data_IF_386022788306
#
_entry.id   IF_386022788306
#
_cell.length_a   1.000
_cell.length_b   1.000
_cell.length_c   1.000
_cell.angle_alpha   90.00
_cell.angle_beta   90.00
_cell.angle_gamma   90.00
#
_symmetry.space_group_name_H-M   'P 1'
#
loop_
_entity.id
_entity.type
_entity.pdbx_description
1 polymer ?
#
# COMPACT_ATOMS: atom_id res chain seq x y z
N UNK A 1 33.17 20.39 36.44
CA UNK A 1 34.18 19.33 35.12
C UNK A 1 33.27 18.39 34.26
N UNK A 2 32.97 18.80 33.38
CA UNK A 2 32.02 17.52 32.33
C UNK A 2 30.66 16.56 33.00
N UNK A 3 29.67 17.25 32.48
CA UNK A 3 28.41 16.99 31.96
C UNK A 3 28.53 15.52 31.21
N UNK A 4 28.15 14.59 31.39
CA UNK A 4 28.21 13.45 30.49
C UNK A 4 26.58 12.97 30.48
N UNK A 5 26.49 13.92 29.50
CA UNK A 5 24.98 14.35 28.99
C UNK A 5 25.18 12.69 27.94
N UNK A 6 24.80 11.44 27.89
CA UNK A 6 24.77 10.42 27.02
C UNK A 6 23.42 10.58 26.17
N UNK A 7 23.70 11.28 25.28
CA UNK A 7 22.92 11.54 23.88
C UNK A 7 22.25 10.47 23.40
N UNK A 8 21.66 9.72 24.06
CA UNK A 8 20.72 8.19 23.40
C UNK A 8 20.07 8.91 22.22
N UNK A 9 20.82 8.88 20.71
CA UNK A 9 19.84 9.17 19.39
C UNK A 9 19.09 8.17 19.60
N UNK A 10 17.34 9.30 19.61
CA UNK A 10 16.04 8.47 19.55
C UNK A 10 16.10 8.48 18.25
N UNK A 11 16.41 6.84 17.95
CA UNK A 11 16.05 6.06 16.90
C UNK A 11 14.42 6.09 17.08
N UNK A 12 13.62 7.23 16.69
CA UNK A 12 12.46 7.22 16.90
C UNK A 12 11.96 6.25 15.66
N UNK A 13 11.99 4.66 15.88
CA UNK A 13 11.54 3.52 14.94
C UNK A 13 10.01 3.99 14.88
N UNK A 14 9.81 4.06 13.48
CA UNK A 14 8.65 4.08 12.63
C UNK A 14 7.68 3.15 13.21
N UNK A 15 7.02 4.09 14.46
CA UNK A 15 5.85 3.49 14.76
C UNK A 15 4.79 3.16 13.74
N UNK A 16 4.47 2.24 13.36
CA UNK A 16 2.85 1.66 12.12
C UNK A 16 1.75 2.18 12.96
N UNK A 17 1.58 3.45 12.57
CA UNK A 17 0.60 3.97 12.82
C UNK A 17 -1.01 3.76 12.66
N UNK A 18 -2.21 3.18 13.09
CA UNK A 18 -2.79 2.77 12.92
C UNK A 18 -4.00 3.83 11.23
N UNK A 19 -3.98 3.15 10.23
CA UNK A 19 -4.08 3.96 8.74
C UNK A 19 -5.31 4.97 9.13
N UNK A 20 -4.39 6.30 8.64
CA UNK A 20 -5.03 7.55 8.34
C UNK A 20 -5.10 7.49 7.11
N UNK A 21 -5.94 8.65 6.61
CA UNK A 21 -5.80 9.29 5.11
C UNK A 21 -4.54 10.51 5.73
N UNK A 22 -3.74 10.90 4.61
CA UNK A 22 -3.11 11.46 4.46
C UNK A 22 -3.58 12.71 3.47
N UNK A 23 -3.42 13.48 4.86
CA UNK A 23 -4.26 15.11 4.87
C UNK A 23 -3.32 15.83 3.23
N UNK A 24 -3.62 16.50 2.42
CA UNK A 24 -2.40 16.99 1.22
C UNK A 24 -2.89 18.62 1.67
N UNK A 25 -3.38 19.13 2.80
CA UNK A 25 -3.52 20.44 2.86
C UNK A 25 -2.51 21.11 3.54
N UNK A 26 -1.54 22.11 2.97
CA UNK A 26 -0.71 23.21 3.41
C UNK A 26 0.66 22.05 3.26
N UNK A 27 0.63 20.95 2.64
CA UNK A 27 1.88 20.27 1.87
C UNK A 27 2.32 20.83 0.74
N UNK A 28 3.77 21.03 0.82
CA UNK A 28 4.47 21.72 -0.10
C UNK A 28 4.34 20.64 -1.52
N UNK A 29 4.81 21.11 -2.61
CA UNK A 29 4.73 19.98 -3.64
C UNK A 29 5.28 19.02 -3.85
N UNK A 30 6.09 18.64 -3.18
CA UNK A 30 6.57 16.88 -2.76
C UNK A 30 6.29 16.31 -1.62
N UNK A 31 5.69 17.18 -0.64
CA UNK A 31 5.31 16.29 0.30
C UNK A 31 4.00 15.91 -0.19
N UNK A 32 2.78 16.71 -1.24
CA UNK A 32 1.83 16.85 -1.36
C UNK A 32 1.87 14.86 -2.20
N UNK A 33 3.21 15.43 -3.56
CA UNK A 33 3.13 14.44 -4.41
C UNK A 33 3.34 12.63 -3.44
N UNK A 34 3.77 13.24 -2.36
CA UNK A 34 3.89 11.80 -1.75
C UNK A 34 3.04 11.38 -0.82
N UNK A 35 2.25 12.36 -0.46
CA UNK A 35 0.88 11.54 0.24
C UNK A 35 -0.11 11.39 -0.45
N UNK A 36 0.02 11.77 -2.08
CA UNK A 36 -0.72 11.40 -3.12
C UNK A 36 -0.72 10.15 -3.38
N UNK A 37 0.22 9.70 -3.70
CA UNK A 37 1.19 8.01 -3.83
C UNK A 37 0.46 7.29 -2.85
N UNK A 38 0.59 7.68 -1.61
CA UNK A 38 0.52 6.56 -0.45
C UNK A 38 -0.60 6.18 0.25
N UNK A 39 -1.68 7.31 -0.58
CA UNK A 39 -3.28 7.13 -0.53
C UNK A 39 -3.34 6.50 -1.60
N UNK A 40 -3.17 6.68 -3.02
CA UNK A 40 -3.41 5.66 -3.92
C UNK A 40 -2.63 4.17 -3.69
N UNK A 41 -1.77 4.43 -3.12
CA UNK A 41 -1.25 2.77 -2.67
C UNK A 41 -2.26 2.06 -2.02
N UNK A 42 -2.21 3.33 -0.72
CA UNK A 42 -3.88 2.15 -0.22
C UNK A 42 -4.73 1.79 -0.91
N UNK A 43 -5.55 3.02 -1.73
CA UNK A 43 -6.51 1.87 -2.16
C UNK A 43 -6.36 1.03 -3.14
N UNK A 44 -5.18 0.73 -3.92
CA UNK A 44 -5.20 -0.26 -4.43
C UNK A 44 -4.87 -1.35 -3.45
N UNK A 45 -4.48 -1.55 -2.09
CA UNK A 45 -3.91 -2.34 -1.44
C UNK A 45 -5.12 -2.85 -1.11
N UNK A 46 -6.32 -2.20 -0.57
CA UNK A 46 -7.61 -2.18 0.50
C UNK A 46 -8.73 -3.17 -0.72
N UNK A 47 -8.53 -2.25 -2.16
CA UNK A 47 -9.48 -2.89 -3.51
C UNK A 47 -8.76 -4.11 -3.77
N UNK A 48 -7.15 -4.65 -3.57
CA UNK A 48 -6.82 -5.63 -3.96
C UNK A 48 -7.57 -6.81 -2.80
N UNK A 49 -7.24 -6.51 -1.55
CA UNK A 49 -8.04 -7.40 -0.56
C UNK A 49 -8.78 -7.94 -0.59
N UNK A 50 -9.63 -6.98 -0.84
CA UNK A 50 -11.24 -6.92 -1.13
C UNK A 50 -12.02 -7.91 -2.47
N UNK A 51 -10.81 -7.84 -3.62
CA UNK A 51 -11.40 -8.41 -4.73
C UNK A 51 -10.61 -10.06 -4.37
N UNK A 52 -9.64 -10.25 -3.78
CA UNK A 52 -9.18 -11.04 -2.89
C UNK A 52 -10.56 -12.39 -2.15
N UNK A 53 -11.03 -11.72 -0.92
CA UNK A 53 -11.56 -11.73 -0.56
C UNK A 53 -13.05 -12.20 -0.78
N UNK A 54 -13.25 -11.69 -2.19
CA UNK A 54 -14.88 -11.93 -2.82
C UNK A 54 -14.53 -13.40 -3.63
N UNK A 55 -13.36 -13.33 -4.25
CA UNK A 55 -13.33 -14.40 -4.65
C UNK A 55 -12.92 -16.01 -3.67
N UNK A 56 -12.51 -16.00 -2.70
CA UNK A 56 -12.55 -17.06 -1.40
C UNK A 56 -13.60 -17.78 -1.16
N UNK A 57 -14.24 -16.14 -1.07
CA UNK A 57 -15.87 -16.21 -0.55
C UNK A 57 -16.81 -16.74 -1.58
N UNK A 58 -16.67 -17.11 -3.18
CA UNK A 58 -17.31 -17.58 -3.91
C UNK A 58 -17.05 -18.88 -4.17
N UNK A 59 -15.46 -19.15 -4.36
CA UNK A 59 -15.08 -20.43 -4.03
C UNK A 59 -15.49 -21.46 -2.91
N UNK A 60 -15.80 -21.06 -1.94
CA UNK A 60 -16.69 -21.65 -0.41
C UNK A 60 -17.62 -21.64 -0.87
N UNK A 61 -18.17 -21.18 -0.83
CA UNK A 61 -19.69 -21.36 -1.67
C UNK A 61 -19.87 -22.21 -2.70
N UNK A 62 -18.50 -22.91 -3.40
CA UNK A 62 -19.28 -23.24 -4.66
C UNK A 62 -19.57 -24.90 -4.33
N UNK A 63 -19.91 -25.31 -3.61
CA UNK A 63 -20.11 -26.68 -3.05
C UNK A 63 -21.76 -26.57 -2.37
N UNK A 64 -22.04 -25.42 -2.09
CA UNK A 64 -23.45 -25.32 -1.56
C UNK A 64 -24.39 -24.54 -2.66
N UNK A 65 -23.91 -24.12 -3.66
CA UNK A 65 -24.49 -22.80 -4.43
C UNK A 65 -23.61 -23.02 -5.64
N UNK A 66 -24.74 -22.78 -6.54
CA UNK A 66 -23.45 -22.67 -7.84
C UNK A 66 -23.04 -21.02 -7.70
N UNK A 67 -21.70 -21.10 -8.46
CA UNK A 67 -20.99 -20.01 -8.27
C UNK A 67 -21.54 -18.96 -8.74
N UNK A 68 -21.16 -17.70 -8.13
CA UNK A 68 -21.56 -15.96 -8.69
C UNK A 68 -20.61 -15.51 -9.95
N UNK A 69 -19.01 -15.95 -9.65
CA UNK A 69 -18.41 -15.64 -10.55
C UNK A 69 -18.10 -16.83 -11.86
N UNK A 70 -18.41 -17.49 -12.74
CA UNK A 70 -17.36 -17.50 -13.98
C UNK A 70 -16.15 -17.85 -14.07
N UNK A 71 -15.55 -18.74 -14.81
CA UNK A 71 -14.08 -18.90 -15.10
C UNK A 71 -13.53 -17.44 -16.17
N UNK A 72 -14.50 -16.88 -16.54
CA UNK A 72 -13.53 -15.74 -17.07
C UNK A 72 -13.83 -14.34 -16.01
N UNK A 73 -14.58 -14.56 -15.58
CA UNK A 73 -14.82 -13.26 -14.06
C UNK A 73 -13.64 -13.14 -13.35
N UNK A 74 -13.47 -14.64 -12.88
CA UNK A 74 -12.24 -15.24 -11.71
C UNK A 74 -10.87 -14.65 -12.42
N UNK A 75 -10.77 -14.72 -14.14
CA UNK A 75 -9.55 -14.72 -14.58
C UNK A 75 -9.61 -13.73 -14.93
N UNK A 76 -9.99 -12.74 -14.71
CA UNK A 76 -9.98 -10.97 -15.26
C UNK A 76 -10.13 -10.18 -13.69
N UNK A 77 -10.58 -11.13 -12.74
CA UNK A 77 -9.87 -10.32 -11.53
C UNK A 77 -9.10 -11.03 -11.00
N UNK A 78 -7.97 -12.01 -10.92
CA UNK A 78 -6.94 -12.34 -11.00
C UNK A 78 -5.75 -11.51 -11.67
N UNK A 79 -5.95 -11.12 -13.15
CA UNK A 79 -5.39 -9.99 -13.87
C UNK A 79 -5.32 -9.25 -13.23
N UNK A 80 -6.94 -8.46 -13.08
CA UNK A 80 -6.37 -7.14 -12.60
C UNK A 80 -5.68 -6.98 -11.05
N UNK A 81 -6.01 -7.98 -10.38
CA UNK A 81 -4.71 -8.09 -8.96
C UNK A 81 -3.63 -8.31 -9.68
N UNK A 82 -2.86 -9.30 -10.36
CA UNK A 82 -2.14 -9.23 -10.25
C UNK A 82 -1.04 -7.79 -11.66
N UNK A 83 -2.13 -7.12 -12.24
CA UNK A 83 -1.46 -6.35 -13.03
C UNK A 83 -1.79 -4.71 -11.83
N UNK A 84 -2.79 -4.42 -10.84
CA UNK A 84 -2.50 -3.26 -10.14
C UNK A 84 -1.49 -3.70 -9.54
N UNK A 85 -1.22 -4.74 -8.30
CA UNK A 85 -0.33 -4.81 -7.39
C UNK A 85 1.27 -4.88 -7.85
N UNK A 86 0.93 -5.19 -9.03
CA UNK A 86 2.84 -5.07 -9.85
C UNK A 86 3.00 -3.92 -10.31
N UNK A 87 2.06 -2.66 -11.14
CA UNK A 87 1.65 -1.66 -10.96
C UNK A 87 2.27 -0.71 -9.72
N UNK A 88 1.52 -1.09 -8.40
CA UNK A 88 2.12 -0.54 -7.17
C UNK A 88 3.11 -0.31 -6.53
N UNK A 89 3.71 -1.92 -6.96
CA UNK A 89 5.54 -2.52 -6.81
C UNK A 89 6.01 -1.70 -7.59
N UNK A 90 5.91 -1.23 -9.04
CA UNK A 90 7.01 -0.14 -9.81
C UNK A 90 7.07 0.93 -9.14
N UNK A 91 5.63 1.51 -8.79
CA UNK A 91 5.69 2.92 -7.88
C UNK A 91 6.35 2.82 -6.71
N UNK A 92 6.65 2.08 -5.84
CA UNK A 92 7.07 1.90 -4.76
C UNK A 92 8.74 1.66 -4.78
N UNK A 93 9.14 1.37 -6.22
CA UNK A 93 10.67 1.48 -6.31
C UNK A 93 11.04 2.32 -6.92
N UNK A 94 10.24 3.20 -7.56
CA UNK A 94 10.61 4.34 -8.38
C UNK A 94 10.89 5.26 -7.35
N UNK A 95 9.69 5.23 -5.87
CA UNK A 95 9.88 6.18 -4.97
C UNK A 95 11.08 6.11 -3.97
N UNK A 96 11.66 4.31 -4.02
CA UNK A 96 13.00 3.88 -3.51
C UNK A 96 13.93 4.61 -4.23
N UNK A 97 14.24 4.53 -4.88
CA UNK A 97 15.56 5.08 -6.09
C UNK A 97 15.99 6.97 -5.63
N UNK A 98 14.28 7.05 -5.94
CA UNK A 98 14.05 8.70 -5.91
C UNK A 98 14.65 9.34 -4.26
N UNK A 99 14.27 8.27 -2.55
CA UNK A 99 14.90 8.72 -1.83
C UNK A 99 16.33 8.24 -1.90
N UNK A 100 16.92 6.99 -2.14
CA UNK A 100 18.73 7.07 -2.35
C UNK A 100 19.33 8.23 -3.14
N UNK A 101 18.04 8.65 -4.17
CA UNK A 101 19.36 10.21 -5.01
C UNK A 101 19.54 11.32 -4.08
N UNK A 102 18.17 11.42 -3.00
CA UNK A 102 18.54 12.57 -2.50
C UNK A 102 19.28 12.80 -1.09
N UNK A 103 20.02 11.40 -1.11
CA UNK A 103 20.71 11.14 0.13
C UNK A 103 21.90 11.58 -0.47
N UNK A 104 22.45 11.10 -1.64
CA UNK A 104 23.67 11.31 -1.97
C UNK A 104 24.31 12.65 -1.98
#
# INVERSE_FOLDING_TARGET
MADSSSSTAQTTGAEFKPFAWNSVHGLDHEERRRALFLNDARDVIDGAHTLMQLLAWDEGRRDATQPLLDDAHRSSIQRLLIASLGMLHAGIEGQCEALDVARM
#
